data_IF_171013622746
#
_entry.id   IF_171013622746
#
_cell.length_a   1.000
_cell.length_b   1.000
_cell.length_c   1.000
_cell.angle_alpha   90.00
_cell.angle_beta   90.00
_cell.angle_gamma   90.00
#
_symmetry.space_group_name_H-M   'P 1'
#
loop_
_entity.id
_entity.type
_entity.pdbx_description
1 polymer ?
#
# COMPACT_ATOMS: atom_id res chain seq x y z
N UNK A 1 7.70 12.89 1.34
CA UNK A 1 7.07 11.87 2.03
C UNK A 1 5.36 11.93 2.64
N UNK A 2 4.23 11.21 2.46
CA UNK A 2 3.43 11.73 3.20
C UNK A 2 3.09 9.84 3.91
N UNK A 3 2.47 10.33 4.89
CA UNK A 3 2.37 9.21 5.78
C UNK A 3 0.78 9.19 6.12
N UNK A 4 -0.08 8.07 5.49
CA UNK A 4 -1.76 8.37 5.57
C UNK A 4 -2.22 7.67 6.60
N UNK A 5 -3.29 8.44 7.20
CA UNK A 5 -4.03 8.07 7.96
C UNK A 5 -4.88 7.06 7.89
N UNK A 6 -4.89 6.02 8.30
CA UNK A 6 -5.95 5.14 8.20
C UNK A 6 -7.26 5.34 8.67
N UNK A 7 -7.86 5.12 7.51
CA UNK A 7 -9.57 5.21 8.25
C UNK A 7 -10.35 3.89 8.10
N UNK A 8 -11.02 3.94 9.30
CA UNK A 8 -11.19 3.00 9.63
C UNK A 8 -13.02 2.97 9.72
N UNK A 9 -13.69 2.03 8.69
CA UNK A 9 -15.11 2.30 8.80
C UNK A 9 -15.62 1.43 9.79
N UNK A 10 -16.39 2.28 10.88
CA UNK A 10 -17.11 1.68 11.63
C UNK A 10 -17.89 0.71 12.48
N UNK A 11 -18.80 0.20 10.92
CA UNK A 11 -19.63 -0.98 10.96
C UNK A 11 -19.98 -1.71 9.35
N UNK A 12 -20.36 -2.63 9.51
CA UNK A 12 -21.40 -2.92 7.87
C UNK A 12 -22.07 -2.06 8.32
N UNK A 13 -22.98 -1.39 6.95
CA UNK A 13 -23.98 -0.50 6.45
C UNK A 13 -23.63 0.65 6.95
N UNK A 14 -22.69 1.39 7.90
CA UNK A 14 -22.63 2.79 8.11
C UNK A 14 -21.54 3.46 7.15
N UNK A 15 -22.28 4.28 6.34
CA UNK A 15 -21.01 5.27 5.29
C UNK A 15 -19.61 5.86 6.02
N UNK A 16 -19.02 5.30 5.34
CA UNK A 16 -17.37 6.29 5.93
C UNK A 16 -16.89 6.94 4.62
N UNK A 17 -16.96 8.29 4.69
CA UNK A 17 -16.09 9.35 3.91
C UNK A 17 -14.77 8.99 3.77
N UNK A 18 -14.15 8.45 2.82
CA UNK A 18 -13.01 8.66 2.15
C UNK A 18 -12.15 9.48 2.01
N UNK A 19 -11.65 9.96 3.25
CA UNK A 19 -10.43 11.56 2.54
C UNK A 19 -9.23 11.23 1.97
N UNK A 20 -9.07 11.33 0.41
CA UNK A 20 -7.67 11.40 0.11
C UNK A 20 -6.81 12.63 0.23
N UNK A 21 -5.55 11.85 0.24
CA UNK A 21 -4.58 12.73 0.72
C UNK A 21 -3.95 12.60 -1.19
N UNK A 22 -3.03 13.55 -0.82
CA UNK A 22 -2.19 13.97 -1.82
C UNK A 22 -0.84 13.15 -1.28
N UNK A 23 -0.17 12.64 -2.49
CA UNK A 23 1.16 11.79 -2.58
C UNK A 23 2.35 12.16 -2.61
N UNK A 24 3.22 12.14 -2.10
CA UNK A 24 4.39 12.37 -2.28
C UNK A 24 5.42 11.07 -2.97
N UNK A 25 6.94 11.22 -3.39
CA UNK A 25 7.24 10.21 -3.62
C UNK A 25 7.81 9.02 -3.36
N UNK A 26 7.62 8.80 -1.93
CA UNK A 26 7.69 7.84 -1.19
C UNK A 26 6.61 8.09 0.05
N UNK A 27 5.71 7.11 0.40
CA UNK A 27 4.47 7.15 1.70
C UNK A 27 4.49 5.65 2.25
N UNK A 28 3.85 6.02 3.35
CA UNK A 28 3.49 5.12 4.15
C UNK A 28 2.13 5.10 4.81
N UNK A 29 2.06 3.95 4.71
CA UNK A 29 0.50 3.42 5.94
C UNK A 29 0.61 2.15 6.47
N UNK A 30 -0.43 2.06 7.78
CA UNK A 30 -0.17 0.99 8.42
C UNK A 30 -1.37 0.23 8.39
N UNK A 31 -0.61 -1.52 8.16
CA UNK A 31 -1.79 -2.63 8.32
C UNK A 31 -1.93 -3.21 9.50
N UNK A 32 -1.15 -2.47 10.48
CA UNK A 32 -1.70 -3.20 11.93
C UNK A 32 -3.70 -3.67 11.97
N UNK A 33 -3.50 -4.81 12.63
CA UNK A 33 -4.67 -5.34 12.98
C UNK A 33 -5.55 -5.89 11.70
N UNK A 34 -6.64 -5.35 11.19
CA UNK A 34 -7.07 -5.79 10.03
C UNK A 34 -6.66 -5.15 8.57
N UNK A 35 -7.03 -6.05 7.69
CA UNK A 35 -6.07 -5.84 6.35
C UNK A 35 -6.71 -4.18 6.09
N UNK A 36 -5.79 -3.86 5.32
CA UNK A 36 -5.99 -1.80 5.19
C UNK A 36 -5.27 -1.85 3.83
N UNK A 37 -5.92 -1.99 2.83
CA UNK A 37 -6.27 -1.16 1.05
C UNK A 37 -5.58 -0.36 1.14
N UNK A 38 -4.82 -0.17 0.07
CA UNK A 38 -4.27 1.44 -0.16
C UNK A 38 -5.29 1.68 -1.73
N UNK A 39 -6.10 2.76 -1.44
CA UNK A 39 -7.23 3.56 -2.55
C UNK A 39 -6.07 4.59 -3.19
N UNK A 40 -6.00 4.16 -4.58
CA UNK A 40 -5.37 5.56 -5.20
C UNK A 40 -6.31 6.13 -6.44
N UNK A 41 -6.09 7.54 -6.40
CA UNK A 41 -6.49 8.44 -7.50
C UNK A 41 -5.85 9.04 -7.87
N UNK A 42 -5.55 8.68 -9.68
CA UNK A 42 -4.58 9.56 -10.28
C UNK A 42 -5.01 10.51 -11.28
N UNK A 43 -5.06 11.77 -11.30
CA UNK A 43 -4.89 12.63 -12.15
C UNK A 43 -4.54 12.71 -14.20
N UNK A 44 -3.97 13.73 -13.97
CA UNK A 44 -3.48 13.82 -15.88
C UNK A 44 -2.29 13.41 -15.97
N UNK A 45 -1.04 13.02 -14.94
CA UNK A 45 -0.14 12.28 -14.56
C UNK A 45 -0.45 10.77 -14.73
N UNK A 46 0.01 9.64 -15.27
CA UNK A 46 0.33 8.37 -14.26
C UNK A 46 1.68 8.58 -13.42
N UNK A 47 1.43 7.13 -13.09
CA UNK A 47 2.94 7.00 -12.18
C UNK A 47 3.03 4.88 -12.37
N UNK A 48 4.45 4.71 -11.36
CA UNK A 48 4.43 3.41 -11.39
C UNK A 48 4.46 3.38 -9.95
N UNK A 49 3.45 2.48 -8.89
CA UNK A 49 3.28 2.35 -7.56
C UNK A 49 4.30 1.35 -7.43
N UNK A 50 5.43 1.31 -6.28
CA UNK A 50 6.22 -0.12 -6.20
C UNK A 50 6.02 -0.31 -4.70
N UNK A 51 5.89 -1.15 -4.29
CA UNK A 51 6.19 -1.52 -2.60
C UNK A 51 7.23 -2.70 -2.82
N UNK A 52 8.18 -2.62 -1.78
CA UNK A 52 9.36 -3.82 -2.19
C UNK A 52 9.32 -4.33 -0.85
N UNK A 53 9.67 -5.52 -0.56
CA UNK A 53 8.95 -6.72 0.60
C UNK A 53 10.80 -6.54 1.79
N UNK A 54 9.95 -5.84 2.77
CA UNK A 54 11.00 -5.63 3.57
C UNK A 54 11.73 -6.75 3.89
N UNK A 55 11.26 -7.90 4.13
CA UNK A 55 11.87 -9.17 4.17
C UNK A 55 12.25 -9.80 2.68
N UNK A 56 13.03 -9.68 2.03
CA UNK A 56 12.83 -9.77 1.06
C UNK A 56 12.97 -11.56 0.26
N UNK A 57 13.52 -12.20 0.98
CA UNK A 57 13.40 -13.25 1.67
C UNK A 57 12.52 -14.00 2.55
N UNK A 58 11.68 -15.42 1.55
CA UNK A 58 10.36 -16.01 2.42
C UNK A 58 11.04 -17.25 2.96
N UNK A 59 11.94 -17.36 2.97
CA UNK A 59 12.63 -18.31 3.60
C UNK A 59 14.00 -18.54 4.19
N UNK A 60 13.89 -18.48 6.18
CA UNK A 60 15.13 -18.58 6.53
C UNK A 60 14.84 -19.63 7.80
N UNK A 61 16.59 -19.88 7.88
CA UNK A 61 16.94 -20.86 8.73
C UNK A 61 17.02 -22.19 8.71
N UNK A 62 16.80 -22.70 7.29
CA UNK A 62 16.79 -24.11 6.34
C UNK A 62 17.98 -23.81 5.67
N UNK A 63 18.68 -24.62 5.79
CA UNK A 63 19.95 -24.91 5.06
C UNK A 63 19.87 -25.93 3.70
N UNK A 64 18.85 -26.42 3.88
CA UNK A 64 18.63 -27.92 2.99
C UNK A 64 18.22 -27.58 1.88
N UNK A 65 17.25 -25.84 1.72
CA UNK A 65 16.53 -25.02 0.48
C UNK A 65 16.56 -24.06 0.40
N UNK A 66 16.78 -23.87 -1.07
CA UNK A 66 17.39 -22.56 -1.09
C UNK A 66 16.49 -21.12 -0.67
N UNK A 67 16.95 -20.20 -0.43
CA UNK A 67 16.30 -18.71 -0.06
C UNK A 67 14.97 -18.17 -1.59
N UNK A 68 14.37 -17.83 -0.98
CA UNK A 68 13.40 -17.52 -2.58
C UNK A 68 13.39 -15.85 -2.02
N UNK A 69 13.61 -15.43 -3.39
CA UNK A 69 13.82 -13.98 -3.16
C UNK A 69 11.89 -12.93 -3.47
N UNK A 70 11.57 -12.61 -3.22
CA UNK A 70 10.05 -12.39 -3.22
C UNK A 70 10.19 -11.14 -4.34
N UNK A 71 9.63 -11.27 -5.00
CA UNK A 71 9.48 -9.79 -6.05
C UNK A 71 8.70 -8.11 -5.83
N UNK A 72 9.15 -7.23 -5.98
CA UNK A 72 8.50 -5.83 -5.66
C UNK A 72 6.59 -6.31 -5.61
N UNK A 73 6.06 -5.76 -5.28
CA UNK A 73 4.52 -5.43 -6.06
C UNK A 73 4.60 -4.07 -6.64
N UNK A 74 4.10 -3.87 -8.00
CA UNK A 74 3.87 -3.36 -8.82
C UNK A 74 2.92 -2.59 -9.40
N UNK A 75 2.26 -1.94 -10.15
CA UNK A 75 1.11 -1.18 -10.00
C UNK A 75 1.56 -0.54 -11.43
N UNK A 76 1.43 -0.26 -12.74
CA UNK A 76 1.41 1.02 -13.62
C UNK A 76 0.19 1.21 -13.39
N UNK A 77 0.12 2.76 -13.41
CA UNK A 77 -0.99 3.65 -13.29
C UNK A 77 -1.41 4.28 -14.24
N UNK A 78 -2.48 4.65 -15.05
CA UNK A 78 -2.58 5.12 -15.91
C UNK A 78 -3.28 6.58 -15.74
N UNK A 79 -3.71 7.50 -16.83
CA UNK A 79 -4.05 8.94 -16.46
C UNK A 79 -5.61 8.80 -16.06
N UNK A 80 -6.26 9.67 -14.95
CA UNK A 80 -7.84 9.82 -14.55
C UNK A 80 -7.94 8.50 -14.48
N UNK A 81 -7.24 7.57 -13.75
CA UNK A 81 -7.98 5.61 -13.12
C UNK A 81 -7.80 5.92 -11.50
N UNK A 82 -8.62 5.23 -11.21
CA UNK A 82 -8.58 4.60 -9.32
C UNK A 82 -8.19 3.34 -9.66
N UNK A 83 -7.46 3.01 -8.52
CA UNK A 83 -6.47 1.63 -8.35
C UNK A 83 -6.89 1.07 -6.60
N UNK A 84 -7.39 -0.08 -6.28
CA UNK A 84 -7.10 -0.56 -5.46
C UNK A 84 -6.25 -1.03 -4.79
N UNK A 85 -5.23 -1.44 -4.31
CA UNK A 85 -3.85 -2.10 -4.36
C UNK A 85 -4.11 -2.63 -3.11
N UNK A 86 -4.35 -4.24 -2.82
CA UNK A 86 -5.36 -4.88 -1.73
C UNK A 86 -4.09 -5.08 -0.47
N UNK A 87 -4.61 -4.99 0.59
CA UNK A 87 -3.37 -5.37 1.68
C UNK A 87 -2.16 -6.06 1.48
N UNK A 88 -0.96 -5.78 1.47
CA UNK A 88 0.15 -6.41 1.10
C UNK A 88 0.27 -7.31 2.01
N UNK A 89 0.78 -8.66 1.89
CA UNK A 89 1.49 -9.84 2.61
C UNK A 89 2.53 -8.96 3.88
N UNK A 90 2.30 -9.75 4.46
CA UNK A 90 3.32 -9.49 6.18
C UNK A 90 5.24 -9.31 5.54
N UNK A 91 5.39 -10.38 4.71
CA UNK A 91 6.77 -9.60 3.93
C UNK A 91 7.07 -8.24 3.78
N UNK A 92 5.91 -7.65 3.34
CA UNK A 92 5.87 -6.47 2.89
C UNK A 92 5.87 -4.99 3.50
N UNK A 93 6.28 -5.49 5.33
CA UNK A 93 5.14 -4.91 6.37
C UNK A 93 6.32 -5.01 7.27
N UNK A 94 6.85 -3.62 7.65
CA UNK A 94 7.62 -3.53 9.02
C UNK A 94 7.38 -3.91 10.51
N UNK A 95 8.47 -4.44 11.12
CA UNK A 95 7.92 -5.34 12.37
C UNK A 95 6.60 -4.29 13.18
N UNK A 96 6.26 -2.74 13.16
CA UNK A 96 4.99 -2.19 13.40
C UNK A 96 3.93 -2.26 12.61
N UNK A 97 3.88 -2.61 11.21
CA UNK A 97 2.80 -2.95 10.03
C UNK A 97 2.66 -1.57 9.59
N UNK A 98 4.09 -0.76 9.30
CA UNK A 98 3.67 -0.27 8.24
C UNK A 98 4.56 -0.41 7.33
N UNK A 99 3.96 0.06 6.09
CA UNK A 99 4.02 -0.69 4.85
C UNK A 99 4.56 0.99 3.83
N UNK A 100 5.69 1.01 3.17
CA UNK A 100 6.40 1.89 2.49
C UNK A 100 6.11 1.60 1.13
N UNK A 101 5.08 2.76 0.36
CA UNK A 101 5.90 2.55 -0.93
C UNK A 101 5.76 4.25 -2.00
N UNK A 102 6.26 3.76 -3.11
CA UNK A 102 7.30 4.64 -3.70
C UNK A 102 6.34 4.92 -5.24
N UNK A 103 6.18 6.47 -5.69
CA UNK A 103 5.61 6.70 -6.81
C UNK A 103 6.89 6.98 -7.89
N UNK A 104 6.44 6.54 -9.36
CA UNK A 104 7.67 7.45 -10.51
C UNK A 104 6.95 8.89 -10.43
N UNK A 105 5.69 9.02 -9.87
CA UNK A 105 5.34 11.05 -10.72
C UNK A 105 4.55 11.31 -9.59
N UNK A 106 4.03 12.37 -8.86
CA UNK A 106 3.68 12.27 -8.29
C UNK A 106 2.32 13.74 -8.25
N UNK A 107 2.27 13.87 -9.46
CA UNK A 107 1.20 15.42 -9.81
C UNK A 107 -0.06 14.76 -9.84
N UNK A 108 -1.19 15.60 -9.12
CA UNK A 108 -2.32 15.33 -9.05
C UNK A 108 -2.49 13.99 -8.75
N UNK A 109 -1.67 12.75 -7.71
CA UNK A 109 -2.03 11.77 -7.19
C UNK A 109 -2.18 11.68 -5.91
N UNK A 110 -3.67 11.04 -5.64
CA UNK A 110 -3.88 11.21 -3.75
C UNK A 110 -4.02 9.46 -3.55
N UNK A 111 -4.22 9.09 -2.30
CA UNK A 111 -4.56 7.82 -2.06
C UNK A 111 -4.79 8.07 -0.38
N UNK A 112 -5.65 7.25 0.18
CA UNK A 112 -5.87 6.46 1.16
C UNK A 112 -5.75 5.43 1.58
N UNK A 113 -5.75 4.77 2.95
CA UNK A 113 -5.44 3.82 3.53
C UNK A 113 -7.15 3.43 4.13
N UNK A 114 -8.00 2.33 3.79
CA UNK A 114 -8.65 1.69 4.41
C UNK A 114 -8.46 0.63 4.82
N UNK A 115 -8.82 0.31 6.12
CA UNK A 115 -9.42 -0.85 6.88
C UNK A 115 -10.64 -1.21 6.17
N UNK A 116 -10.81 -2.93 6.48
CA UNK A 116 -12.16 -3.25 5.45
C UNK A 116 -12.59 -3.53 6.91
N UNK A 117 -13.70 -3.14 6.99
CA UNK A 117 -14.98 -3.29 7.85
C UNK A 117 -15.35 -4.75 8.39
N UNK A 118 -15.35 -4.95 9.84
CA UNK A 118 -15.51 -6.62 10.69
C UNK A 118 -16.90 -6.99 10.14
#
# INVERSE_FOLDING_TARGET
MAALTTITPTGRGVPTEVTMTALGSSNTFNCTGLATDLWIETGGTGATLTIAPVSPTSRAGDSDYPTLSLPNITQVMGTNKRYIIPAPPKAYQAADGTVTFTLTATTAINGAAVKRAT
#
